data_IF_686969585927
#
_entry.id   IF_686969585927
#
_cell.length_a   1.000
_cell.length_b   1.000
_cell.length_c   1.000
_cell.angle_alpha   90.00
_cell.angle_beta   90.00
_cell.angle_gamma   90.00
#
_symmetry.space_group_name_H-M   'P 1'
#
loop_
_entity.id
_entity.type
_entity.pdbx_description
1 polymer ?
#
# COMPACT_ATOMS: atom_id res chain seq x y z
N UNK A 1 5.71 10.63 15.31
CA UNK A 1 6.40 9.86 13.97
C UNK A 1 5.35 10.05 12.68
N UNK A 2 6.37 10.52 11.32
CA UNK A 2 6.21 11.18 10.29
C UNK A 2 5.42 9.86 9.23
N UNK A 3 4.92 10.00 8.34
CA UNK A 3 4.08 9.48 7.38
C UNK A 3 4.15 9.96 6.43
N UNK A 4 4.66 9.11 5.18
CA UNK A 4 5.14 10.00 4.03
C UNK A 4 3.75 9.56 2.79
N UNK A 5 3.53 10.49 2.26
CA UNK A 5 1.91 10.52 1.16
C UNK A 5 2.67 10.37 -0.38
N UNK A 6 2.47 9.21 -0.82
CA UNK A 6 2.90 9.37 -2.43
C UNK A 6 1.57 8.89 -2.83
N UNK A 7 1.15 10.18 -4.03
CA UNK A 7 -0.07 10.52 -4.66
C UNK A 7 -0.29 9.54 -5.55
N UNK A 8 0.73 8.93 -6.07
CA UNK A 8 1.00 8.32 -7.60
C UNK A 8 -0.36 7.38 -7.48
N UNK A 9 -0.72 7.11 -8.50
CA UNK A 9 -1.96 5.88 -8.62
C UNK A 9 -1.59 4.88 -8.89
N UNK A 10 -1.73 3.51 -7.56
CA UNK A 10 -1.10 2.23 -7.28
C UNK A 10 -2.63 1.61 -7.59
N UNK A 11 -1.90 0.42 -8.08
CA UNK A 11 -3.23 -0.51 -8.40
C UNK A 11 -3.00 -1.93 -7.83
N UNK A 12 -3.84 -3.14 -7.37
CA UNK A 12 -3.91 -3.91 -7.11
C UNK A 12 -4.51 -4.77 -7.48
N UNK A 13 -3.93 -6.10 -8.09
CA UNK A 13 -3.94 -7.31 -8.96
C UNK A 13 -3.75 -8.20 -8.56
N UNK A 14 -4.81 -8.98 -8.90
CA UNK A 14 -4.50 -10.51 -8.52
C UNK A 14 -4.08 -11.48 -10.23
N UNK A 15 -3.43 -12.29 -10.13
CA UNK A 15 -3.05 -12.86 -11.51
C UNK A 15 -3.18 -14.61 -11.17
N UNK A 16 -3.33 -15.61 -12.12
CA UNK A 16 -2.71 -16.64 -11.64
C UNK A 16 -1.56 -17.32 -10.63
N UNK A 17 -1.35 -18.06 -9.99
CA UNK A 17 -0.70 -18.45 -9.21
C UNK A 17 1.05 -18.59 -9.86
N UNK A 18 0.99 -18.81 -10.55
CA UNK A 18 2.36 -18.98 -11.64
C UNK A 18 2.68 -18.15 -12.32
N UNK A 19 1.77 -16.80 -12.42
CA UNK A 19 2.16 -16.04 -13.12
C UNK A 19 3.66 -15.71 -13.43
N UNK A 20 4.65 -15.71 -14.28
CA UNK A 20 6.05 -14.88 -14.54
C UNK A 20 6.05 -13.46 -13.80
N UNK A 21 7.06 -12.84 -13.32
CA UNK A 21 7.11 -11.42 -12.82
C UNK A 21 7.58 -10.69 -14.36
N UNK A 22 6.88 -10.07 -14.21
CA UNK A 22 7.10 -8.73 -15.35
C UNK A 22 8.30 -8.42 -15.08
N UNK A 23 9.26 -8.36 -16.80
CA UNK A 23 11.03 -7.53 -16.56
C UNK A 23 10.45 -6.04 -15.79
N UNK A 24 9.45 -5.79 -16.23
CA UNK A 24 9.03 -4.35 -16.26
C UNK A 24 9.00 -3.72 -14.38
N UNK A 25 8.67 -4.79 -13.74
CA UNK A 25 8.29 -4.32 -12.28
C UNK A 25 9.87 -4.37 -11.78
N UNK A 26 10.96 -4.95 -12.53
CA UNK A 26 12.48 -4.98 -11.67
C UNK A 26 13.04 -3.86 -11.52
N UNK A 27 12.67 -2.88 -12.36
CA UNK A 27 12.88 -1.97 -12.86
C UNK A 27 12.49 -0.82 -12.34
N UNK A 28 11.62 -0.63 -11.82
CA UNK A 28 10.54 0.42 -11.02
C UNK A 28 11.17 0.41 -9.95
N UNK A 29 11.42 2.42 -9.75
CA UNK A 29 12.06 2.83 -8.43
C UNK A 29 11.15 2.78 -7.45
N UNK A 30 9.77 2.89 -7.65
CA UNK A 30 8.99 3.13 -7.14
C UNK A 30 8.35 2.27 -6.09
N UNK A 31 7.53 1.92 -4.93
CA UNK A 31 7.00 1.07 -4.44
C UNK A 31 6.22 -0.59 -5.21
N UNK A 32 6.72 -1.75 -5.02
CA UNK A 32 6.26 -2.40 -6.29
C UNK A 32 6.53 -3.42 -4.97
N UNK A 33 4.95 -4.28 -5.12
CA UNK A 33 4.74 -5.13 -4.21
C UNK A 33 4.53 -6.68 -5.02
N UNK A 34 5.11 -7.72 -4.58
CA UNK A 34 4.94 -9.33 -5.56
C UNK A 34 4.89 -10.53 -4.38
N UNK A 35 3.17 -11.37 -4.40
CA UNK A 35 2.92 -11.85 -2.88
C UNK A 35 2.60 -13.32 -4.32
N UNK A 36 3.41 -14.35 -4.20
CA UNK A 36 3.23 -15.55 -4.75
C UNK A 36 2.84 -16.62 -3.43
N UNK A 37 1.25 -17.14 -3.56
CA UNK A 37 0.87 -18.03 -2.84
C UNK A 37 0.64 -19.44 -3.67
N UNK A 38 -0.16 -20.37 -3.22
CA UNK A 38 -0.94 -21.02 -3.84
C UNK A 38 -1.97 -20.99 -4.37
N UNK A 39 -2.58 -20.01 -4.08
CA UNK A 39 -3.91 -19.37 -5.04
C UNK A 39 -3.89 -18.39 -5.43
N UNK A 40 -2.83 -17.27 -5.73
CA UNK A 40 -2.63 -15.85 -6.30
C UNK A 40 -1.39 -15.80 -6.23
N UNK A 41 -0.89 -15.15 -7.84
CA UNK A 41 0.03 -14.17 -7.70
C UNK A 41 -0.53 -12.42 -7.33
N UNK A 42 -0.63 -11.60 -6.07
CA UNK A 42 -0.92 -10.56 -6.04
C UNK A 42 0.04 -9.42 -6.27
N UNK A 43 -0.12 -8.98 -6.99
CA UNK A 43 0.72 -7.38 -7.50
C UNK A 43 0.21 -5.96 -7.30
N UNK A 44 1.72 -5.22 -6.66
CA UNK A 44 0.59 -3.86 -6.28
C UNK A 44 1.96 -2.93 -6.86
N UNK A 45 1.62 -2.28 -7.68
CA UNK A 45 2.36 -1.17 -8.26
C UNK A 45 1.48 -0.15 -9.16
N UNK A 46 2.82 1.00 -9.37
CA UNK A 46 1.97 1.81 -9.93
C UNK A 46 1.29 1.15 -11.05
N UNK A 47 -0.15 2.15 -11.67
CA UNK A 47 -1.05 1.41 -12.36
C UNK A 47 -0.61 1.64 -14.04
N UNK A 48 0.34 2.52 -14.11
CA UNK A 48 1.27 2.78 -15.31
C UNK A 48 1.95 1.56 -15.61
N UNK A 49 2.38 0.31 -15.03
CA UNK A 49 3.61 -0.32 -14.90
C UNK A 49 2.94 -1.40 -15.71
N UNK A 50 1.72 -1.91 -15.01
CA UNK A 50 1.21 -3.01 -15.13
C UNK A 50 0.32 -3.59 -16.13
N UNK A 51 0.35 -4.34 -17.01
CA UNK A 51 -0.95 -4.56 -18.07
C UNK A 51 -2.03 -5.41 -17.03
N UNK A 52 -3.23 -4.67 -16.85
CA UNK A 52 -4.06 -5.35 -15.94
C UNK A 52 -5.13 -5.77 -17.09
N UNK A 53 -5.12 -5.91 -17.98
CA UNK A 53 -6.01 -6.89 -19.20
C UNK A 53 -5.24 -8.31 -18.83
N UNK A 54 -4.08 -8.19 -18.53
CA UNK A 54 -3.80 -10.04 -17.82
C UNK A 54 -4.54 -10.32 -17.04
N UNK A 55 -4.68 -9.56 -15.48
CA UNK A 55 -5.02 -9.82 -14.19
C UNK A 55 -6.65 -10.97 -14.45
N UNK A 56 -6.87 -11.54 -13.06
CA UNK A 56 -8.37 -12.19 -13.45
C UNK A 56 -9.18 -11.16 -12.58
N UNK A 57 -8.58 -9.96 -11.60
CA UNK A 57 -8.87 -9.31 -10.82
C UNK A 57 -8.42 -7.91 -10.63
N UNK A 58 -8.83 -6.45 -10.73
CA UNK A 58 -7.85 -5.80 -10.36
C UNK A 58 -8.74 -4.29 -9.99
N UNK A 59 -8.38 -4.00 -8.78
CA UNK A 59 -8.87 -2.54 -7.75
C UNK A 59 -7.84 -1.63 -8.36
N UNK A 60 -8.10 -0.67 -9.09
CA UNK A 60 -7.00 0.74 -9.08
C UNK A 60 -7.27 2.12 -8.15
N UNK A 61 -6.65 2.96 -8.41
CA UNK A 61 -6.92 4.68 -7.89
C UNK A 61 -6.65 4.33 -6.43
N UNK A 62 -5.44 3.75 -5.85
CA UNK A 62 -4.76 3.69 -4.40
C UNK A 62 -4.18 4.67 -4.41
N UNK A 63 -3.76 4.95 -3.30
CA UNK A 63 -2.86 6.24 -2.72
C UNK A 63 -1.73 5.16 -1.96
N UNK A 64 -0.42 5.72 -1.56
CA UNK A 64 0.64 4.72 -0.94
C UNK A 64 0.96 5.69 0.64
N UNK A 65 0.54 5.01 1.68
CA UNK A 65 0.98 5.72 3.02
C UNK A 65 2.27 5.12 3.46
N UNK A 66 3.44 5.61 3.48
CA UNK A 66 4.92 4.81 3.81
C UNK A 66 4.84 5.48 5.66
N UNK A 67 5.24 4.54 7.11
CA UNK A 67 5.78 5.05 7.82
C UNK A 67 7.09 5.42 8.33
N UNK A 68 7.65 6.37 7.87
CA UNK A 68 8.90 7.12 7.95
C UNK A 68 9.93 6.57 8.84
N UNK A 69 10.91 5.76 8.40
CA UNK A 69 12.28 4.96 8.71
C UNK A 69 12.07 4.02 9.06
N UNK A 70 13.50 3.31 9.90
CA UNK A 70 13.55 1.87 10.00
C UNK A 70 12.80 1.51 11.22
N UNK A 71 11.86 0.67 10.84
CA UNK A 71 11.45 -0.05 12.64
C UNK A 71 11.86 -0.97 12.90
N UNK A 72 11.85 -0.86 14.15
CA UNK A 72 12.37 -2.43 14.93
C UNK A 72 11.70 -3.48 14.92
N UNK A 73 11.79 -4.50 14.72
CA UNK A 73 10.61 -5.63 14.47
C UNK A 73 9.97 -6.08 16.37
N UNK A 74 10.85 -5.86 17.19
CA UNK A 74 10.15 -6.06 18.71
C UNK A 74 8.89 -4.52 18.79
N UNK A 75 9.14 -3.54 17.86
CA UNK A 75 7.93 -2.40 17.99
C UNK A 75 6.88 -3.02 17.67
N UNK A 76 5.70 -3.06 18.60
CA UNK A 76 4.38 -3.91 18.83
C UNK A 76 3.63 -2.29 18.49
N UNK A 77 2.33 -2.31 17.58
CA UNK A 77 0.94 -1.61 18.05
C UNK A 77 1.15 -0.42 16.94
N UNK A 78 2.28 -0.25 16.32
CA UNK A 78 2.47 0.82 15.88
C UNK A 78 1.37 0.83 14.59
N UNK A 79 1.47 -0.06 13.94
CA UNK A 79 0.22 -0.23 12.59
C UNK A 79 -1.16 0.00 13.28
N UNK A 80 -1.62 -0.34 14.23
CA UNK A 80 -2.67 -0.60 14.95
C UNK A 80 -3.00 0.89 15.43
N UNK A 81 -2.29 1.45 15.70
CA UNK A 81 -2.24 3.21 16.22
C UNK A 81 -2.33 3.83 15.07
N UNK A 82 -2.39 3.62 13.87
CA UNK A 82 -2.29 4.11 12.39
C UNK A 82 -3.79 3.83 12.13
N UNK A 83 -4.21 2.59 11.84
CA UNK A 83 -5.21 1.92 11.52
C UNK A 83 -6.37 2.36 12.15
N UNK A 84 -6.25 1.95 13.68
CA UNK A 84 -7.55 2.38 14.42
C UNK A 84 -8.51 3.77 14.38
N UNK A 85 -7.94 4.68 14.06
CA UNK A 85 -8.30 6.38 13.93
C UNK A 85 -9.09 6.10 12.08
N UNK A 86 -8.36 5.33 11.46
CA UNK A 86 -8.55 5.40 10.02
C UNK A 86 -9.96 4.45 9.69
N UNK A 87 -10.10 2.99 10.97
CA UNK A 87 -11.48 2.53 11.28
C UNK A 87 -12.60 3.26 10.99
N UNK A 88 -12.12 3.99 12.58
CA UNK A 88 -13.02 4.53 12.85
C UNK A 88 -13.96 5.65 11.91
N UNK A 89 -13.55 5.87 10.89
CA UNK A 89 -14.03 6.69 9.76
C UNK A 89 -13.95 6.07 8.69
N UNK A 90 -14.24 4.37 8.55
CA UNK A 90 -14.85 3.65 7.83
C UNK A 90 -13.50 3.68 6.42
N UNK A 91 -12.57 3.75 6.85
CA UNK A 91 -11.41 3.97 5.43
C UNK A 91 -10.88 2.51 5.36
N UNK A 92 -11.28 1.75 4.20
CA UNK A 92 -10.70 0.46 3.72
C UNK A 92 -9.25 1.10 3.59
N UNK A 93 -8.37 -0.11 4.11
CA UNK A 93 -7.01 -0.36 3.56
C UNK A 93 -6.19 -1.32 3.27
N UNK A 94 -5.60 -1.64 2.74
CA UNK A 94 -4.73 -2.50 2.27
C UNK A 94 -3.11 -2.38 2.67
N UNK A 95 -2.78 -3.11 3.84
CA UNK A 95 -1.48 -3.07 4.18
C UNK A 95 0.05 -3.69 3.90
N UNK A 96 0.92 -3.22 4.36
CA UNK A 96 1.83 -4.65 3.22
C UNK A 96 3.26 -3.88 4.09
N UNK A 97 3.33 -5.31 5.38
CA UNK A 97 4.75 -5.00 5.93
C UNK A 97 6.25 -5.36 5.06
N UNK A 98 7.42 -4.74 4.87
CA UNK A 98 8.81 -5.04 4.29
C UNK A 98 9.44 -5.24 5.84
N UNK A 99 10.75 -5.39 5.61
CA UNK A 99 11.93 -5.49 6.13
C UNK A 99 12.06 -4.33 7.22
N UNK A 100 12.10 -3.40 6.62
CA UNK A 100 12.28 -1.62 6.65
C UNK A 100 11.21 -0.74 7.67
N UNK A 101 9.90 -1.35 7.37
CA UNK A 101 8.44 -0.64 7.77
C UNK A 101 7.54 -0.90 7.11
N UNK A 102 6.22 -0.58 7.47
CA UNK A 102 5.06 -0.95 6.78
C UNK A 102 4.61 0.40 5.58
N UNK A 103 3.61 -0.38 4.95
CA UNK A 103 3.29 0.38 4.11
C UNK A 103 1.40 0.30 3.95
N UNK A 104 0.71 1.49 3.69
CA UNK A 104 -0.93 1.39 3.77
C UNK A 104 -1.53 2.06 2.34
N UNK A 105 -2.10 1.01 2.03
CA UNK A 105 -2.73 1.44 0.73
C UNK A 105 -4.07 2.10 1.02
N UNK A 106 -4.69 3.32 0.64
CA UNK A 106 -6.15 3.26 0.20
C UNK A 106 -6.25 3.82 -0.84
N UNK A 107 -7.91 4.40 -1.00
CA UNK A 107 -7.76 5.10 -2.05
C UNK A 107 -7.95 5.93 -1.74
N UNK A 108 -8.04 6.68 -3.57
CA UNK A 108 -7.39 8.36 -3.84
C UNK A 108 -8.78 8.81 -2.94
N UNK A 109 -10.05 8.48 -3.54
CA UNK A 109 -11.22 9.08 -2.70
C UNK A 109 -11.06 9.15 -0.95
N UNK A 110 -10.70 8.64 -0.64
CA UNK A 110 -10.48 8.80 1.02
C UNK A 110 -8.84 9.34 1.05
N UNK A 111 -8.44 10.33 0.38
CA UNK A 111 -6.89 10.84 0.50
C UNK A 111 -7.41 12.24 1.26
N UNK A 112 -8.34 12.77 1.34
CA UNK A 112 -8.34 14.49 2.16
C UNK A 112 -8.84 13.78 3.61
N UNK A 113 -9.65 12.48 3.60
CA UNK A 113 -10.11 12.33 4.98
C UNK A 113 -9.03 11.49 5.77
N UNK A 114 -8.09 10.78 4.91
CA UNK A 114 -6.95 10.35 5.68
C UNK A 114 -5.96 10.87 6.26
N UNK A 115 -5.94 12.31 5.80
CA UNK A 115 -4.98 13.15 5.75
C UNK A 115 -5.49 13.77 6.99
N UNK A 116 -6.67 14.14 6.57
CA UNK A 116 -7.04 15.31 8.22
C UNK A 116 -7.44 13.99 9.40
N UNK A 117 -7.87 13.04 8.79
CA UNK A 117 -8.03 12.13 10.12
C UNK A 117 -6.49 11.53 11.15
N UNK A 118 -5.39 11.77 10.56
CA UNK A 118 -4.16 11.34 10.98
C UNK A 118 -3.13 12.75 11.49
N UNK A 119 -3.68 13.68 11.08
CA UNK A 119 -3.25 14.90 11.51
C UNK A 119 -3.76 15.02 12.76
N UNK A 120 -4.90 14.71 12.60
CA UNK A 120 -5.40 14.71 14.21
C UNK A 120 -5.25 14.06 14.71
N UNK A 121 -4.89 12.58 14.47
CA UNK A 121 -4.42 11.95 15.35
C UNK A 121 -2.70 12.15 15.96
N UNK A 122 -2.68 13.38 15.97
CA UNK A 122 -1.39 13.69 16.19
C UNK A 122 0.27 13.25 15.38
N UNK A 123 0.07 12.80 13.74
CA UNK A 123 0.87 12.39 12.93
C UNK A 123 1.23 13.52 12.20
N UNK A 124 2.51 14.01 12.10
CA UNK A 124 3.27 14.03 10.72
C UNK A 124 3.11 13.85 9.73
N UNK A 125 2.26 14.69 8.48
CA UNK A 125 2.62 14.05 7.31
C UNK A 125 2.79 14.70 5.88
N UNK A 126 4.01 13.82 5.26
CA UNK A 126 4.51 15.25 4.20
C UNK A 126 4.19 14.54 2.65
#
# INVERSE_FOLDING_TARGET
MKLQIDKTNYTIAKFPPNFPMPASLQSESRFTSITYTPEECSIVTPTNIINAAQAEAAEPDWFLLKIEGILDFSLTGILNKITTPLAEKEISIFAISTYNTDYILMKQSDLALATETLTTAGYEIS
#
